data_IF_535008362024
#
_entry.id   IF_535008362024
#
_cell.length_a   1.000
_cell.length_b   1.000
_cell.length_c   1.000
_cell.angle_alpha   90.00
_cell.angle_beta   90.00
_cell.angle_gamma   90.00
#
_symmetry.space_group_name_H-M   'P 1'
#
loop_
_entity.id
_entity.type
_entity.pdbx_description
1 polymer ?
#
# COMPACT_ATOMS: atom_id res chain seq x y z
N UNK A 1 11.23 3.55 10.60
CA UNK A 1 10.41 2.54 11.29
C UNK A 1 8.86 2.47 11.18
N UNK A 2 8.32 2.00 10.37
CA UNK A 2 6.79 1.55 10.72
C UNK A 2 6.49 0.05 11.84
N UNK A 3 5.54 0.22 12.21
CA UNK A 3 5.46 -0.86 13.03
C UNK A 3 4.70 -2.25 12.20
N UNK A 4 4.50 -3.46 13.21
CA UNK A 4 3.55 -4.50 12.75
C UNK A 4 2.17 -4.14 12.20
N UNK A 5 1.74 -3.44 13.22
CA UNK A 5 0.46 -3.02 13.69
C UNK A 5 0.50 -1.86 12.70
N UNK A 6 1.06 -1.11 12.11
CA UNK A 6 0.84 -0.40 10.74
C UNK A 6 0.44 -1.12 9.51
N UNK A 7 1.44 -1.67 9.23
CA UNK A 7 1.63 -3.30 8.05
C UNK A 7 0.27 -3.68 8.54
N UNK A 8 -0.35 -4.32 9.41
CA UNK A 8 -1.55 -5.06 9.64
C UNK A 8 -2.78 -4.52 9.13
N UNK A 9 -2.86 -2.68 9.37
CA UNK A 9 -3.78 -2.16 8.97
C UNK A 9 -3.79 -1.64 8.17
N UNK A 10 -3.01 -1.55 7.09
CA UNK A 10 -2.85 -1.37 5.38
C UNK A 10 -2.93 -2.25 4.91
N UNK A 11 -2.91 -4.05 4.90
CA UNK A 11 -3.21 -5.08 4.73
C UNK A 11 -4.83 -5.36 4.67
N UNK A 12 -5.13 -4.73 6.34
CA UNK A 12 -6.61 -5.04 6.41
C UNK A 12 -7.53 -3.55 5.91
N UNK A 13 -7.38 -2.73 4.81
CA UNK A 13 -7.69 -1.75 4.63
C UNK A 13 -8.47 -0.52 5.71
N UNK A 14 -7.41 -0.73 6.77
CA UNK A 14 -7.93 0.02 7.82
C UNK A 14 -6.76 1.48 8.26
N UNK A 15 -6.03 1.27 7.22
CA UNK A 15 -4.93 2.50 7.27
C UNK A 15 -4.36 2.92 5.78
N UNK A 16 -4.64 4.17 4.82
CA UNK A 16 -4.12 4.60 3.98
C UNK A 16 -2.69 4.90 3.87
N UNK A 17 -1.60 4.23 3.67
CA UNK A 17 -0.83 4.71 3.90
C UNK A 17 -0.34 5.87 3.55
N UNK A 18 0.82 6.34 3.61
CA UNK A 18 1.71 7.94 3.00
C UNK A 18 2.47 7.59 1.62
N UNK A 19 1.68 8.44 0.80
CA UNK A 19 2.67 8.63 -0.37
C UNK A 19 4.52 7.71 0.20
N UNK A 20 4.98 8.58 0.69
CA UNK A 20 5.89 8.02 1.04
C UNK A 20 6.40 6.41 1.58
N UNK A 21 5.25 6.04 2.33
CA UNK A 21 5.03 4.80 2.79
C UNK A 21 4.77 3.88 1.41
N UNK A 22 4.03 3.72 0.81
CA UNK A 22 3.41 3.80 -0.43
C UNK A 22 4.98 2.98 -1.48
N UNK A 23 5.95 3.75 -1.83
CA UNK A 23 6.72 4.48 -2.10
C UNK A 23 7.47 2.98 -2.09
N UNK A 24 7.86 3.09 -0.46
CA UNK A 24 9.04 2.22 0.27
C UNK A 24 8.35 0.70 0.32
N UNK A 25 7.05 0.69 0.42
CA UNK A 25 6.79 -0.85 0.42
C UNK A 25 6.95 -1.26 -1.42
N UNK A 26 6.57 -0.63 -2.12
CA UNK A 26 6.94 -1.00 -3.86
C UNK A 26 8.14 -1.44 -3.92
N UNK A 27 9.07 -0.27 -3.68
CA UNK A 27 10.53 -0.55 -3.85
C UNK A 27 11.18 -2.14 -3.00
N UNK A 28 10.41 -2.16 -1.77
CA UNK A 28 10.71 -3.20 -1.18
C UNK A 28 10.20 -4.81 -1.55
N UNK A 29 9.23 -4.59 -1.90
CA UNK A 29 8.87 -5.79 -2.52
C UNK A 29 8.86 -5.56 -3.74
N UNK A 30 9.31 -5.11 -5.03
CA UNK A 30 10.35 -5.06 -6.03
C UNK A 30 9.33 -4.70 -7.10
N UNK A 31 8.31 -4.44 -6.75
CA UNK A 31 6.57 -3.81 -7.72
C UNK A 31 6.84 -2.25 -7.73
N UNK A 32 5.81 -1.74 -8.56
CA UNK A 32 5.54 -0.54 -8.36
C UNK A 32 4.19 -0.23 -7.92
N UNK A 33 3.95 1.40 -7.66
CA UNK A 33 2.84 1.78 -6.88
C UNK A 33 1.79 1.13 -6.70
N UNK A 34 1.13 1.36 -8.27
CA UNK A 34 0.18 1.13 -9.42
C UNK A 34 -0.22 -0.39 -9.39
N UNK A 35 1.08 -1.48 -9.07
CA UNK A 35 0.48 -2.62 -8.78
C UNK A 35 0.56 -3.07 -7.55
N UNK A 36 0.58 -1.94 -6.55
CA UNK A 36 0.81 -2.50 -4.97
C UNK A 36 -0.65 -1.62 -4.40
N UNK A 37 -1.26 -0.81 -5.19
CA UNK A 37 -2.48 0.05 -4.63
C UNK A 37 -3.25 0.06 -6.26
N UNK A 38 -4.50 -0.25 -5.72
CA UNK A 38 -5.34 -0.18 -6.71
C UNK A 38 -6.36 1.00 -6.60
N UNK A 39 -6.60 1.77 -7.62
CA UNK A 39 -7.83 2.85 -7.10
C UNK A 39 -8.88 2.51 -7.11
N UNK A 40 -9.61 3.36 -6.30
CA UNK A 40 -11.51 1.92 -6.11
C UNK A 40 -11.74 2.14 -7.05
N UNK A 41 -11.52 3.23 -8.34
CA UNK A 41 -12.19 3.07 -9.78
C UNK A 41 -11.66 2.57 -10.53
N UNK A 42 -11.12 1.20 -10.17
CA UNK A 42 -10.51 0.26 -11.46
C UNK A 42 -11.17 -1.21 -11.18
N UNK A 43 -11.80 -1.13 -10.14
CA UNK A 43 -12.49 -2.58 -10.39
C UNK A 43 -13.40 -2.88 -10.85
N UNK A 44 -14.22 -1.43 -11.57
CA UNK A 44 -15.09 -1.99 -12.40
C UNK A 44 -14.94 -1.94 -14.36
N UNK A 45 -14.38 -2.95 -14.35
CA UNK A 45 -14.84 -3.50 -16.44
C UNK A 45 -14.99 -4.87 -16.19
#
# INVERSE_FOLDING_TARGET
NVSRQTINAIENNKYDPSLQLAFNLAKTLGVTVDDLFLSEGEIEK
#
